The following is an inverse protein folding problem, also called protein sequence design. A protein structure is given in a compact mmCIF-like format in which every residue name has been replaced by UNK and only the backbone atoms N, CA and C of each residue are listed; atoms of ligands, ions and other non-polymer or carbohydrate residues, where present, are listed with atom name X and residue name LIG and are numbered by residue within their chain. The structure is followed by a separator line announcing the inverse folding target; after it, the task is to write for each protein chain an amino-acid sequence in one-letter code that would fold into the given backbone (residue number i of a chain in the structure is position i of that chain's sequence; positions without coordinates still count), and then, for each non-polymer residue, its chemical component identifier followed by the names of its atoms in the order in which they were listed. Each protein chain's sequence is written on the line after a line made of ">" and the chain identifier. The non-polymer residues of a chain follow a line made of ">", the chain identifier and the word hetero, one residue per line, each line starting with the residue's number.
data_IF_051234744376
#
_entry.id   IF_051234744376
#
_cell.length_a   1.000
_cell.length_b   1.000
_cell.length_c   1.000
_cell.angle_alpha   90.00
_cell.angle_beta   90.00
_cell.angle_gamma   90.00
#
_symmetry.space_group_name_H-M   'P 1'
#
loop_
_entity.id
_entity.type
_entity.pdbx_description
1 polymer ?
#
# COMPACT_ATOMS: atom_id res chain seq x y z
N UNK A 1 -13.41 13.17 -0.21
CA UNK A 1 -12.26 13.23 0.32
C UNK A 1 -11.65 12.06 -0.20
N UNK A 2 -10.21 11.76 -0.99
CA UNK A 2 -9.74 11.00 -1.10
C UNK A 2 -8.75 10.51 -0.88
N UNK A 3 -7.82 9.53 0.12
CA UNK A 3 -6.65 8.86 0.22
C UNK A 3 -6.49 7.99 -0.57
N UNK A 4 -5.16 7.41 -0.75
CA UNK A 4 -4.28 6.58 -1.01
C UNK A 4 -3.16 6.41 -0.07
N UNK A 5 -2.87 5.46 0.26
CA UNK A 5 -2.44 4.61 1.60
C UNK A 5 -1.15 3.53 1.10
N UNK A 6 -0.13 2.86 1.27
CA UNK A 6 0.28 1.73 1.77
C UNK A 6 -0.04 0.57 2.32
N UNK A 7 -0.43 -0.26 1.69
CA UNK A 7 -1.32 -1.87 2.39
C UNK A 7 -0.43 -2.24 3.39
N UNK A 8 -0.66 -2.59 4.49
CA UNK A 8 -0.09 -3.50 5.63
C UNK A 8 -0.09 -4.85 4.81
N UNK A 9 -1.24 -5.60 4.31
CA UNK A 9 -1.43 -6.50 4.07
C UNK A 9 -0.85 -7.38 3.02
N UNK A 10 -0.03 -6.13 2.02
CA UNK A 10 0.38 -6.56 0.88
C UNK A 10 2.24 -6.87 1.20
N UNK A 11 2.45 -7.96 0.70
CA UNK A 11 3.85 -8.58 1.51
C UNK A 11 5.14 -7.73 0.78
N UNK A 12 4.92 -6.88 0.19
CA UNK A 12 5.71 -6.39 -0.56
C UNK A 12 6.11 -4.80 -0.10
N UNK A 13 5.00 -4.16 0.24
CA UNK A 13 5.03 -3.10 1.02
C UNK A 13 5.48 -3.22 2.42
N UNK A 14 4.88 -4.53 2.81
CA UNK A 14 6.10 -5.09 4.01
C UNK A 14 7.29 -5.17 3.77
N UNK A 15 7.66 -5.66 3.03
CA UNK A 15 9.65 -5.88 2.94
C UNK A 15 10.27 -4.40 2.31
N UNK A 16 9.36 -4.09 2.13
CA UNK A 16 10.09 -2.50 1.00
C UNK A 16 9.58 -0.90 2.06
N UNK A 17 8.40 -1.63 2.96
CA UNK A 17 8.37 0.29 3.76
C UNK A 17 8.37 0.28 4.63
N UNK A 18 7.99 -1.59 5.72
CA UNK A 18 7.97 -1.99 7.15
C UNK A 18 8.66 -2.02 7.65
N UNK A 19 9.20 -0.87 8.90
CA UNK A 19 10.67 -0.92 9.77
C UNK A 19 10.71 -1.81 10.03
N UNK A 20 10.08 -3.13 10.41
CA UNK A 20 10.12 -4.25 10.62
C UNK A 20 10.93 -5.38 9.36
N UNK A 21 11.19 -4.74 8.30
CA UNK A 21 11.86 -5.63 7.17
C UNK A 21 13.41 -5.52 7.42
N UNK A 22 13.81 -6.56 6.93
CA UNK A 22 15.25 -6.31 6.85
C UNK A 22 15.68 -5.80 5.64
N UNK A 23 15.14 -5.15 4.95
CA UNK A 23 15.13 -4.53 3.57
C UNK A 23 14.53 -2.91 4.20
N UNK A 24 14.29 -2.41 5.10
CA UNK A 24 14.20 -1.58 5.22
C UNK A 24 14.92 -0.43 5.65
N UNK A 25 14.44 0.68 4.72
CA UNK A 25 15.37 1.95 4.66
C UNK A 25 14.34 3.21 4.73
N UNK A 26 15.16 4.26 5.62
CA UNK A 26 14.14 5.45 5.81
C UNK A 26 14.46 6.66 4.89
N UNK A 27 15.27 6.12 3.91
CA UNK A 27 15.72 6.91 2.55
C UNK A 27 13.85 7.27 1.16
N UNK A 28 13.41 8.08 1.10
CA UNK A 28 12.32 8.55 0.61
C UNK A 28 10.81 8.37 1.43
N UNK A 29 11.32 8.27 2.52
CA UNK A 29 9.86 7.63 3.59
C UNK A 29 10.07 9.04 4.75
N UNK A 30 8.62 9.43 5.30
CA UNK A 30 8.87 10.41 6.22
C UNK A 30 9.21 9.70 7.69
N UNK A 31 9.33 10.33 8.94
CA UNK A 31 9.27 9.20 9.47
C UNK A 31 7.99 8.38 10.61
N UNK A 32 6.92 9.20 10.66
CA UNK A 32 5.64 9.00 10.35
C UNK A 32 5.00 8.14 9.78
N UNK A 33 5.66 7.89 7.91
CA UNK A 33 5.30 6.90 7.60
C UNK A 33 4.89 5.36 8.22
N UNK A 34 3.37 5.07 8.08
CA UNK A 34 3.45 3.47 8.19
C UNK A 34 2.39 2.70 7.49
N UNK A 35 2.30 1.73 7.25
CA UNK A 35 1.45 1.03 6.49
C UNK A 35 0.02 0.47 7.33
N UNK A 36 -1.33 1.18 6.45
CA UNK A 36 -2.51 0.58 7.05
C UNK A 36 -3.30 -0.63 6.80
N UNK A 37 -4.21 -0.77 7.25
CA UNK A 37 -5.36 -1.50 7.41
C UNK A 37 -6.33 -1.00 6.60
N UNK A 38 -7.22 -1.24 5.57
CA UNK A 38 -8.54 -0.70 5.04
C UNK A 38 -9.69 -0.85 6.06
N UNK A 39 -9.42 -1.22 6.67
CA UNK A 39 -10.54 -1.52 7.96
C UNK A 39 -10.30 -0.11 9.02
N UNK A 40 -9.18 -0.21 9.28
CA UNK A 40 -8.81 1.02 10.25
C UNK A 40 -9.03 2.20 9.67
N UNK A 41 -8.53 2.52 8.39
CA UNK A 41 -8.91 3.48 7.59
C UNK A 41 -10.73 3.69 7.67
N UNK A 42 -11.60 3.06 6.91
CA UNK A 42 -12.72 2.99 7.25
C UNK A 42 -13.02 3.16 7.95
N UNK A 43 -13.22 2.67 9.72
CA UNK A 43 -13.65 3.45 10.73
C UNK A 43 -12.87 4.53 11.29
N UNK A 44 -11.92 5.29 10.62
CA UNK A 44 -11.65 6.06 11.39
C UNK A 44 -12.34 7.67 10.50
N UNK A 45 -12.48 7.04 9.27
CA UNK A 45 -13.09 7.79 8.06
C UNK A 45 -14.92 7.89 8.37
N UNK A 46 -15.40 6.44 8.98
CA UNK A 46 -16.58 7.18 9.68
C UNK A 46 -16.96 7.68 11.22
N UNK A 47 -15.76 7.66 11.91
CA UNK A 47 -15.52 8.82 13.15
C UNK A 47 -15.88 9.75 13.23
N UNK A 48 -15.10 10.54 12.03
CA UNK A 48 -14.82 11.63 11.50
C UNK A 48 -16.01 12.36 11.48
N UNK A 49 -16.87 11.48 10.99
CA UNK A 49 -18.38 12.01 10.08
C UNK A 49 -18.28 11.92 8.75
N UNK A 50 -17.69 11.44 8.17
CA UNK A 50 -17.91 11.25 6.68
C UNK A 50 -18.95 10.00 6.24
N UNK A 51 -19.82 10.14 5.25
CA UNK A 51 -20.67 9.06 4.55
C UNK A 51 -20.14 9.18 3.74
N UNK A 52 -21.34 7.69 2.88
CA UNK A 52 -20.54 6.96 1.59
C UNK A 52 -19.14 6.70 1.74
N UNK A 53 -18.45 6.37 2.89
CA UNK A 53 -17.25 5.62 3.09
C UNK A 53 -17.05 4.48 2.23
N UNK A 54 -15.75 4.56 1.63
CA UNK A 54 -15.32 2.89 0.82
C UNK A 54 -14.24 3.19 0.61
N UNK A 55 -13.85 1.71 0.84
CA UNK A 55 -12.27 1.49 1.14
C UNK A 55 -11.49 0.14 0.46
N UNK A 56 -10.75 0.27 -0.22
CA UNK A 56 -10.62 -0.76 -1.30
C UNK A 56 -8.97 -0.83 -1.73
N UNK A 57 -8.74 -2.20 -1.92
CA UNK A 57 -7.43 -2.31 -2.20
C UNK A 57 -7.43 -2.57 -4.17
N UNK A 58 -5.93 -1.32 -4.44
CA UNK A 58 -5.88 -1.78 -5.68
C UNK A 58 -4.49 -2.14 -5.88
N UNK A 59 -4.22 -2.85 -7.09
CA UNK A 59 -2.91 -3.23 -7.47
C UNK A 59 -2.11 -2.76 -8.80
N UNK A 60 -1.85 -3.12 -9.45
CA UNK A 60 -1.02 -2.56 -10.70
C UNK A 60 -0.34 -1.43 -10.76
N UNK A 61 0.41 -1.26 -9.44
CA UNK A 61 0.98 0.08 -9.52
C UNK A 61 2.87 -0.20 -8.94
N UNK A 62 3.58 -0.32 -10.29
CA UNK A 62 5.30 -0.37 -10.38
C UNK A 62 5.95 0.48 -9.47
N UNK A 63 6.85 -0.04 -8.89
CA UNK A 63 7.72 0.81 -8.02
C UNK A 63 8.69 1.11 -9.15
N UNK A 64 8.78 2.14 -8.92
CA UNK A 64 9.82 3.44 -10.11
C UNK A 64 11.29 3.13 -9.75
N UNK A 65 11.74 3.00 -8.08
CA UNK A 65 13.08 3.32 -7.79
C UNK A 65 13.02 3.05 -6.48
N UNK A 66 13.95 2.26 -5.70
CA UNK A 66 14.13 1.26 -4.57
C UNK A 66 15.63 1.86 -4.05
N UNK A 67 15.83 2.07 -2.97
CA UNK A 67 17.18 2.82 -2.83
C UNK A 67 17.83 1.32 -2.13
N UNK A 68 17.10 0.42 -1.51
CA UNK A 68 18.11 -0.60 -1.63
C UNK A 68 18.42 -1.40 -2.48
N UNK A 69 19.99 -2.28 -2.49
CA UNK A 69 20.78 -2.62 -3.43
C UNK A 69 19.75 -3.64 -3.99
N UNK A 70 19.93 -4.42 -2.61
CA UNK A 70 18.95 -5.65 -3.10
C UNK A 70 17.33 -5.40 -3.29
N UNK A 71 16.68 -4.60 -2.83
CA UNK A 71 15.92 -4.24 -3.23
C UNK A 71 15.37 -3.91 -5.09
N UNK A 72 16.40 -3.08 -5.62
CA UNK A 72 16.78 -2.86 -6.61
C UNK A 72 16.87 -4.34 -7.55
N UNK A 73 17.57 -5.33 -6.68
CA UNK A 73 17.48 -6.58 -7.90
C UNK A 73 15.95 -7.40 -7.58
N UNK A 74 15.51 -7.57 -6.49
CA UNK A 74 13.87 -7.64 -6.66
C UNK A 74 13.06 -6.95 -7.01
N UNK A 75 13.72 -6.20 -7.66
CA UNK A 75 12.42 -5.11 -8.30
C UNK A 75 11.75 -5.54 -9.33
N UNK A 76 12.42 -6.45 -10.61
CA UNK A 76 11.69 -6.39 -11.49
C UNK A 76 11.35 -7.53 -11.61
N UNK A 77 10.87 -8.18 -10.40
CA UNK A 77 10.59 -9.31 -9.97
C UNK A 77 8.72 -8.98 -9.21
N UNK A 78 9.17 -8.20 -8.43
CA UNK A 78 7.89 -7.42 -7.83
C UNK A 78 7.04 -6.74 -8.57
N UNK A 79 7.42 -5.81 -9.79
CA UNK A 79 6.40 -5.02 -10.56
C UNK A 79 6.02 -6.56 -11.77
N UNK A 80 6.64 -7.63 -12.09
CA UNK A 80 6.33 -8.41 -12.47
C UNK A 80 4.73 -9.16 -11.87
N UNK A 81 4.68 -9.09 -10.40
CA UNK A 81 4.12 -10.28 -9.69
C UNK A 81 2.83 -8.80 -9.72
N UNK A 82 3.44 -7.63 -9.85
CA UNK A 82 2.56 -6.35 -8.99
C UNK A 82 1.50 -6.11 -10.48
N UNK A 83 1.96 -6.18 -11.69
CA UNK A 83 1.32 -6.37 -12.84
C UNK A 83 0.43 -7.23 -12.47
N UNK A 84 1.10 -8.76 -12.27
CA UNK A 84 0.00 -9.65 -12.51
C UNK A 84 -1.52 -9.25 -11.47
N UNK A 85 -0.95 -9.19 -10.40
CA UNK A 85 -1.98 -8.86 -8.87
C UNK A 85 -2.71 -7.87 -9.60
N UNK A 86 -2.76 -7.03 -10.53
CA UNK A 86 -3.52 -6.22 -11.04
C UNK A 86 -4.95 -6.52 -12.04
N UNK A 87 -4.46 -8.06 -12.53
CA UNK A 87 -5.56 -8.84 -13.43
C UNK A 87 -6.40 -9.78 -12.53
N UNK A 88 -5.39 -10.09 -11.53
CA UNK A 88 -6.43 -11.13 -10.68
C UNK A 88 -7.10 -10.66 -9.20
N UNK A 89 -8.40 -11.29 -8.90
CA UNK A 89 -9.39 -10.45 -8.34
C UNK A 89 -8.41 -10.56 -6.55
N UNK A 90 -7.48 -11.25 -6.38
CA UNK A 90 -6.66 -10.98 -5.56
C UNK A 90 -5.85 -9.64 -4.70
N UNK A 91 -6.07 -9.03 -5.88
CA UNK A 91 -5.78 -7.34 -5.44
C UNK A 91 -6.92 -6.83 -4.56
N UNK A 92 -7.87 -7.12 -4.68
CA UNK A 92 -9.03 -6.71 -3.77
C UNK A 92 -8.67 -6.46 -2.27
N UNK A 93 -7.77 -7.45 -1.60
CA UNK A 93 -7.48 -7.77 -0.39
C UNK A 93 -6.25 -7.99 -0.15
N UNK A 94 -5.22 -7.82 -1.06
CA UNK A 94 -3.73 -8.09 -0.87
C UNK A 94 -3.11 -6.56 -1.56
N UNK A 95 -3.86 -5.88 -2.43
CA UNK A 95 -3.75 -5.06 -3.64
C UNK A 95 -2.56 -4.10 -3.03
N UNK A 96 -1.31 -3.33 -3.45
CA UNK A 96 -0.17 -2.85 -2.87
C UNK A 96 -0.99 -1.67 -2.31
N UNK A 97 -1.37 -0.73 -2.81
CA UNK A 97 -2.47 0.09 -2.27
C UNK A 97 -3.94 0.29 -1.76
N UNK A 98 -4.49 1.23 -0.80
CA UNK A 98 -5.58 1.39 0.12
C UNK A 98 -5.76 2.82 -0.59
N UNK A 99 -7.27 2.40 -1.30
CA UNK A 99 -7.66 3.86 -1.98
C UNK A 99 -9.31 3.99 -0.94
N UNK A 100 -9.35 5.53 -0.54
CA UNK A 100 -10.01 5.57 0.57
C UNK A 100 -10.97 6.96 0.07
N UNK A 101 -12.65 6.35 -0.22
CA UNK A 101 -12.99 7.96 -0.78
C UNK A 101 -14.39 7.54 0.62
N UNK A 102 -14.63 9.18 0.73
CA UNK A 102 -15.72 9.29 1.57
C UNK A 102 -16.51 10.84 1.46
N UNK A 103 -17.27 11.39 1.32
CA UNK A 103 -18.25 12.09 1.26
C UNK A 103 -18.58 13.15 2.47
N UNK A 104 -18.87 14.67 2.68
CA UNK A 104 -18.90 14.90 3.65
C UNK A 104 -20.60 15.75 3.90
#
# INVERSE_FOLDING_TARGET
>A
MLSYDPNKINPFMWLYRDPSSPFFSKIGKTDNERLLYAQDIYEVMKRVGYTHVDTHCISGVAFKTLESQVGKILLPIYNIIEQFMGILPLSKKYGSFLICYGEK
#
